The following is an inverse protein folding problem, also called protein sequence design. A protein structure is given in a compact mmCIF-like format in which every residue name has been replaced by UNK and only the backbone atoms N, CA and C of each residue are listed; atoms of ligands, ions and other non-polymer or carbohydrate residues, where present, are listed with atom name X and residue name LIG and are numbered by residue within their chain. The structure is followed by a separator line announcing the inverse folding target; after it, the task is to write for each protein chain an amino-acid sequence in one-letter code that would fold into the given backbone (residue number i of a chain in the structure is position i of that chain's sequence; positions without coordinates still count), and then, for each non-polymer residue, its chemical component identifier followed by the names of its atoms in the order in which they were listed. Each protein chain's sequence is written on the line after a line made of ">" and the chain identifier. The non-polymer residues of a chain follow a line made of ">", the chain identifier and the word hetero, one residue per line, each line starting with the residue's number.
data_IF_163926577675
#
_entry.id   IF_163926577675
#
_cell.length_a   1.000
_cell.length_b   1.000
_cell.length_c   1.000
_cell.angle_alpha   90.00
_cell.angle_beta   90.00
_cell.angle_gamma   90.00
#
_symmetry.space_group_name_H-M   'P 1'
#
loop_
_entity.id
_entity.type
_entity.pdbx_description
1 polymer ?
#
# COMPACT_ATOMS: atom_id res chain seq x y z
N UNK A 1 -54.36 33.45 -21.64
CA UNK A 1 -54.58 31.87 -20.04
C UNK A 1 -53.33 31.34 -20.48
N UNK A 2 -53.13 30.53 -21.83
CA UNK A 2 -52.62 29.85 -22.77
C UNK A 2 -51.13 29.52 -22.21
N UNK A 3 -50.63 31.23 -22.53
CA UNK A 3 -49.34 31.39 -22.88
C UNK A 3 -48.42 31.14 -21.35
N UNK A 4 -48.94 31.56 -20.12
CA UNK A 4 -48.55 31.90 -19.08
C UNK A 4 -48.31 30.51 -18.42
N UNK A 5 -49.73 29.31 -18.49
CA UNK A 5 -49.07 27.97 -18.29
C UNK A 5 -47.77 27.51 -18.97
N UNK A 6 -47.74 27.63 -20.22
CA UNK A 6 -46.59 27.12 -20.93
C UNK A 6 -45.34 27.48 -20.68
N UNK A 7 -45.15 29.51 -20.09
CA UNK A 7 -43.85 29.51 -19.61
C UNK A 7 -43.63 29.20 -18.27
N UNK A 8 -44.28 29.03 -17.21
CA UNK A 8 -44.15 28.02 -16.13
C UNK A 8 -43.50 26.63 -15.91
N UNK A 9 -44.15 26.14 -17.13
CA UNK A 9 -43.78 24.89 -17.94
C UNK A 9 -42.58 24.55 -17.87
N UNK A 10 -42.13 25.17 -18.87
CA UNK A 10 -40.63 25.55 -19.37
C UNK A 10 -39.74 26.26 -18.16
N UNK A 11 -39.89 27.02 -16.91
CA UNK A 11 -39.64 27.45 -15.97
C UNK A 11 -39.39 25.81 -14.73
N UNK A 12 -40.41 25.54 -14.79
CA UNK A 12 -40.43 24.07 -13.76
C UNK A 12 -39.51 22.99 -14.44
N UNK A 13 -39.28 23.03 -15.77
CA UNK A 13 -38.58 22.00 -16.56
C UNK A 13 -37.09 22.57 -16.22
N UNK A 14 -37.00 23.96 -17.01
CA UNK A 14 -35.45 24.25 -16.64
C UNK A 14 -34.48 24.38 -15.22
N UNK A 15 -35.72 24.53 -13.93
CA UNK A 15 -35.05 24.62 -12.77
C UNK A 15 -34.85 23.07 -12.39
N UNK A 16 -36.02 22.17 -13.16
CA UNK A 16 -35.64 20.52 -12.53
C UNK A 16 -34.18 20.12 -13.47
N UNK A 17 -33.72 20.76 -14.60
CA UNK A 17 -32.53 20.00 -14.90
C UNK A 17 -31.57 21.34 -14.11
N UNK A 18 -31.77 22.39 -13.96
CA UNK A 18 -30.83 23.07 -12.98
C UNK A 18 -30.36 22.05 -11.78
N UNK A 19 -31.02 21.54 -10.88
CA UNK A 19 -31.03 20.71 -9.90
C UNK A 19 -30.30 19.52 -10.35
N UNK A 20 -30.98 18.79 -11.29
CA UNK A 20 -29.97 17.90 -11.36
C UNK A 20 -28.74 18.47 -12.49
N UNK A 21 -28.09 18.61 -12.26
CA UNK A 21 -27.30 19.15 -13.15
C UNK A 21 -25.84 19.85 -11.88
N UNK A 22 -26.59 20.17 -10.45
CA UNK A 22 -25.91 20.70 -9.33
C UNK A 22 -24.74 20.02 -9.09
N UNK A 23 -23.41 19.76 -9.57
CA UNK A 23 -22.69 18.69 -8.77
C UNK A 23 -22.84 18.84 -7.30
N UNK A 24 -23.23 18.33 -6.63
CA UNK A 24 -22.93 18.41 -4.85
C UNK A 24 -21.88 18.00 -5.11
N UNK A 25 -20.94 18.72 -5.29
CA UNK A 25 -19.84 18.10 -4.56
C UNK A 25 -19.56 17.61 -3.37
N UNK A 26 -19.35 16.31 -3.28
CA UNK A 26 -19.83 15.63 -2.20
C UNK A 26 -18.22 16.05 -1.26
N UNK A 27 -18.39 16.53 -0.19
CA UNK A 27 -17.27 17.28 -0.05
C UNK A 27 -17.07 16.06 0.62
N UNK A 28 -15.20 15.75 0.23
CA UNK A 28 -14.33 14.51 0.84
C UNK A 28 -14.45 14.75 2.06
N UNK A 29 -15.38 13.76 2.83
CA UNK A 29 -15.09 14.00 3.72
C UNK A 29 -13.94 12.81 4.78
N UNK A 30 -13.40 13.89 5.69
CA UNK A 30 -11.98 12.15 5.85
C UNK A 30 -12.74 11.68 6.17
N UNK A 31 -13.18 9.76 6.56
CA UNK A 31 -13.38 8.90 7.59
C UNK A 31 -13.32 9.47 8.68
N UNK A 32 -12.43 9.21 9.33
CA UNK A 32 -11.98 10.48 10.48
C UNK A 32 -10.47 11.01 10.19
N UNK A 33 -9.98 12.16 11.25
CA UNK A 33 -8.76 12.81 11.64
C UNK A 33 -7.77 12.24 11.90
N UNK A 34 -7.76 11.39 12.57
CA UNK A 34 -6.47 10.91 13.64
C UNK A 34 -7.18 9.41 14.49
N UNK A 35 -5.94 8.81 14.11
CA UNK A 35 -6.40 7.65 14.80
C UNK A 35 -4.66 7.32 15.61
N UNK A 36 -4.88 7.14 16.91
CA UNK A 36 -3.93 6.99 17.79
C UNK A 36 -3.10 5.79 17.75
N UNK A 37 -1.93 5.56 16.82
CA UNK A 37 -1.27 4.49 16.22
C UNK A 37 0.25 4.80 16.37
N UNK A 38 1.31 3.73 16.68
CA UNK A 38 2.69 3.56 16.12
C UNK A 38 2.93 3.10 15.37
N UNK A 39 2.47 4.07 14.22
CA UNK A 39 2.46 2.75 13.12
C UNK A 39 3.84 3.31 12.39
N UNK A 40 4.28 2.34 11.46
CA UNK A 40 5.59 2.45 10.95
C UNK A 40 5.24 1.90 9.89
N UNK A 41 3.88 1.42 9.38
CA UNK A 41 3.80 0.91 7.35
C UNK A 41 2.32 0.91 7.41
N UNK A 42 1.63 1.20 6.26
CA UNK A 42 -0.02 1.26 5.91
C UNK A 42 -0.10 0.13 4.87
N UNK A 43 -1.61 -0.24 4.96
CA UNK A 43 -2.33 -0.37 3.46
C UNK A 43 -3.70 -0.67 3.85
N UNK A 44 -4.05 0.08 2.50
CA UNK A 44 -5.91 -0.67 2.07
C UNK A 44 -6.50 -1.31 1.64
N UNK A 45 -6.75 -2.53 2.39
CA UNK A 45 -7.74 -3.68 2.03
C UNK A 45 -9.59 -3.69 2.34
N UNK A 46 -10.33 -4.01 1.47
CA UNK A 46 -11.50 -4.32 1.92
C UNK A 46 -12.09 -3.65 3.32
N UNK A 47 -11.97 -1.74 3.08
CA UNK A 47 -12.89 -0.95 3.71
C UNK A 47 -11.79 -0.76 5.16
N UNK A 48 -10.97 -1.42 5.22
CA UNK A 48 -9.91 -1.20 6.28
C UNK A 48 -8.78 -0.60 5.94
N UNK A 49 -7.95 0.34 6.53
CA UNK A 49 -6.40 0.57 6.87
C UNK A 49 -5.80 -0.57 7.88
N UNK A 50 -4.97 -1.25 7.08
CA UNK A 50 -4.12 -2.41 8.09
C UNK A 50 -3.11 -1.50 8.46
N UNK A 51 -1.92 -1.75 9.94
CA UNK A 51 -1.30 -0.52 10.57
C UNK A 51 -0.29 -1.44 10.95
N UNK A 52 0.77 -1.22 10.63
CA UNK A 52 2.01 -1.98 11.39
C UNK A 52 2.38 -1.14 12.56
N UNK A 53 1.97 -1.58 14.07
CA UNK A 53 2.13 -0.89 14.87
C UNK A 53 3.93 -1.78 15.71
N UNK A 54 4.91 -0.73 15.08
CA UNK A 54 6.22 -1.00 15.70
C UNK A 54 6.46 -1.40 17.03
N UNK A 55 6.03 -0.52 17.90
CA UNK A 55 6.14 -0.36 19.66
C UNK A 55 5.29 -1.41 20.28
N UNK A 56 4.40 -1.49 19.69
CA UNK A 56 3.10 -1.76 20.11
C UNK A 56 3.03 -3.75 19.91
N UNK A 57 4.58 -4.21 19.10
CA UNK A 57 4.51 -5.37 18.84
C UNK A 57 3.49 -6.31 17.94
N UNK A 58 2.07 -5.37 17.11
CA UNK A 58 0.99 -5.87 16.71
C UNK A 58 0.90 -5.21 15.02
N UNK A 59 -0.36 -5.78 14.72
CA UNK A 59 -0.68 -5.56 13.26
C UNK A 59 -2.49 -5.11 13.82
N UNK A 60 -2.96 -3.88 13.68
CA UNK A 60 -4.50 -3.52 13.75
C UNK A 60 -5.00 -3.09 12.65
N UNK A 61 -6.23 -2.60 12.34
CA UNK A 61 -7.02 -2.72 11.00
C UNK A 61 -7.72 -1.52 11.99
N UNK A 62 -8.56 0.05 10.83
CA UNK A 62 -9.00 0.72 11.64
C UNK A 62 -10.11 0.74 10.35
N UNK A 63 -11.02 0.82 10.52
CA UNK A 63 -12.54 1.14 10.09
C UNK A 63 -12.66 2.34 9.85
N UNK A 64 -13.44 3.35 8.62
CA UNK A 64 -13.80 4.49 8.45
C UNK A 64 -14.20 5.20 9.24
N UNK A 65 -15.08 4.79 10.74
CA UNK A 65 -15.17 5.55 12.01
C UNK A 65 -14.07 5.91 13.00
N UNK A 66 -13.02 5.15 12.62
CA UNK A 66 -11.63 5.37 13.28
C UNK A 66 -11.74 3.91 14.64
N UNK A 67 -12.39 3.05 14.21
CA UNK A 67 -11.90 2.31 15.51
C UNK A 67 -11.05 1.34 14.88
N UNK A 68 -10.37 1.01 15.73
CA UNK A 68 -9.12 0.55 15.77
C UNK A 68 -9.11 -1.37 16.33
N UNK A 69 -8.94 -2.26 15.84
CA UNK A 69 -9.33 -3.58 16.27
C UNK A 69 -7.70 -4.27 15.93
N UNK A 70 -7.02 -4.91 16.84
CA UNK A 70 -5.79 -5.77 17.13
C UNK A 70 -6.44 -7.08 16.25
N UNK A 71 -5.59 -6.99 14.99
CA UNK A 71 -5.72 -8.41 14.20
C UNK A 71 -4.57 -9.48 14.38
N UNK A 72 -3.17 -9.12 14.45
CA UNK A 72 -2.03 -10.12 14.83
C UNK A 72 -1.50 -9.30 15.88
N UNK A 73 -1.12 -10.31 16.71
CA UNK A 73 -0.29 -10.15 17.63
C UNK A 73 1.21 -10.93 17.80
N UNK A 74 2.70 -10.18 17.61
CA UNK A 74 3.69 -11.25 17.31
C UNK A 74 4.18 -11.32 18.67
N UNK A 75 3.72 -10.81 20.29
CA UNK A 75 4.13 -11.00 21.48
C UNK A 75 5.81 -10.63 21.73
N UNK A 76 6.36 -10.13 20.75
CA UNK A 76 7.28 -10.02 20.85
C UNK A 76 8.31 -9.76 18.84
N UNK A 77 8.00 -8.36 18.33
CA UNK A 77 8.43 -8.33 17.28
C UNK A 77 8.18 -6.95 16.78
N UNK A 78 8.93 -6.54 15.99
CA UNK A 78 8.63 -4.90 15.09
C UNK A 78 8.48 -5.36 13.69
N UNK A 79 7.17 -5.20 13.55
CA UNK A 79 6.13 -4.99 12.00
C UNK A 79 6.68 -3.81 11.78
N UNK A 80 6.65 -3.90 10.35
CA UNK A 80 7.27 -2.59 9.68
C UNK A 80 6.65 -2.21 8.38
N UNK A 81 6.83 -3.27 7.22
CA UNK A 81 5.45 -2.74 6.31
C UNK A 81 4.99 -3.95 6.16
N UNK A 82 3.65 -3.83 5.15
CA UNK A 82 2.43 -4.83 5.14
C UNK A 82 1.80 -4.45 3.65
N UNK A 83 1.48 -5.44 3.07
CA UNK A 83 0.41 -5.06 1.89
C UNK A 83 -0.39 -6.12 1.42
N UNK A 84 -2.07 -6.54 0.94
CA UNK A 84 -2.60 -7.37 0.37
C UNK A 84 -1.85 -7.80 -1.19
N UNK A 85 -1.79 -9.12 -1.38
CA UNK A 85 -2.09 -9.02 -2.97
C UNK A 85 -3.42 -8.99 -3.78
N UNK A 86 -3.80 -9.11 -4.68
CA UNK A 86 -5.20 -9.61 -5.34
C UNK A 86 -6.37 -10.66 -4.70
N UNK A 87 -5.87 -11.80 -4.69
CA UNK A 87 -6.66 -12.89 -3.81
C UNK A 87 -6.81 -12.06 -2.29
N UNK A 88 -6.39 -11.47 -1.51
CA UNK A 88 -6.42 -11.05 -0.25
C UNK A 88 -5.77 -11.53 0.68
N UNK A 89 -4.43 -12.03 0.05
CA UNK A 89 -3.80 -12.99 1.11
C UNK A 89 -2.39 -11.76 1.64
N UNK A 90 -2.09 -11.64 2.80
CA UNK A 90 -1.64 -11.23 3.80
C UNK A 90 -0.16 -10.97 3.83
N UNK A 91 0.64 -9.97 3.55
CA UNK A 91 2.35 -9.65 2.98
C UNK A 91 2.60 -9.17 4.17
N UNK A 92 3.52 -9.10 4.64
CA UNK A 92 4.36 -8.19 6.04
C UNK A 92 5.70 -8.57 6.11
N UNK A 93 6.64 -7.47 7.12
CA UNK A 93 7.69 -7.79 7.17
C UNK A 93 8.13 -7.47 8.76
N UNK A 94 8.62 -8.04 9.67
CA UNK A 94 8.74 -8.49 11.05
C UNK A 94 10.30 -8.32 11.03
N UNK A 95 10.71 -8.11 12.44
CA UNK A 95 11.92 -8.65 12.98
C UNK A 95 11.64 -8.71 14.74
N UNK A 96 12.20 -9.58 14.60
CA UNK A 96 12.36 -9.71 16.30
C UNK A 96 13.90 -8.56 16.78
N UNK A 97 13.27 -7.84 17.89
CA UNK A 97 13.72 -6.62 18.72
C UNK A 97 15.62 -6.57 18.51
N UNK A 98 16.68 -6.09 17.88
CA UNK A 98 17.49 -5.72 17.43
C UNK A 98 18.24 -6.62 16.36
N UNK A 99 17.32 -7.48 15.67
CA UNK A 99 17.55 -7.93 14.58
C UNK A 99 17.28 -7.61 13.05
N UNK A 100 18.02 -7.73 12.32
CA UNK A 100 17.62 -7.38 11.30
C UNK A 100 16.11 -7.53 10.29
N UNK A 101 15.11 -6.93 9.46
CA UNK A 101 14.16 -7.74 8.90
C UNK A 101 14.89 -8.55 7.42
N UNK A 102 15.01 -9.59 7.66
CA UNK A 102 15.99 -10.04 6.61
C UNK A 102 15.00 -11.12 5.55
N UNK A 103 13.82 -11.01 5.82
CA UNK A 103 12.39 -12.12 5.63
C UNK A 103 11.35 -11.54 5.17
N UNK A 104 10.61 -11.81 4.21
CA UNK A 104 9.22 -11.38 3.87
C UNK A 104 8.51 -12.70 4.80
N UNK A 105 6.96 -12.34 5.13
CA UNK A 105 6.57 -13.62 5.48
C UNK A 105 4.50 -12.94 4.39
N UNK A 106 4.10 -14.25 5.00
CA UNK A 106 2.88 -14.27 4.01
C UNK A 106 1.59 -15.28 4.50
N UNK A 107 0.88 -14.83 5.12
CA UNK A 107 -0.46 -15.33 5.73
C UNK A 107 -1.46 -15.57 4.91
N UNK A 108 -2.07 -16.64 4.66
CA UNK A 108 -3.06 -16.69 3.19
C UNK A 108 -4.49 -15.84 3.70
N UNK A 109 -5.53 -15.75 2.52
CA UNK A 109 -6.55 -14.98 2.76
C UNK A 109 -7.44 -15.95 3.18
N UNK A 110 -7.34 -17.39 3.75
CA UNK A 110 -8.53 -18.11 4.29
C UNK A 110 -8.04 -18.26 5.59
N UNK A 111 -6.78 -18.11 6.19
CA UNK A 111 -5.96 -18.37 7.91
C UNK A 111 -5.66 -16.25 8.05
N UNK A 112 -6.06 -15.45 7.44
CA UNK A 112 -6.16 -14.09 7.75
C UNK A 112 -7.18 -14.13 8.32
N UNK A 113 -7.54 -13.64 9.77
CA UNK A 113 -8.64 -13.11 10.54
C UNK A 113 -8.46 -12.50 11.77
N UNK A 114 -9.11 -12.06 12.32
CA UNK A 114 -8.99 -11.29 13.61
C UNK A 114 -8.07 -12.19 14.92
N UNK A 115 -7.38 -11.41 15.80
CA UNK A 115 -7.28 -12.33 16.83
C UNK A 115 -6.15 -13.29 16.97
N UNK A 116 -5.20 -13.26 15.29
CA UNK A 116 -3.70 -14.49 15.42
C UNK A 116 -2.84 -14.16 16.42
N UNK A 117 -2.87 -14.85 17.19
CA UNK A 117 -1.81 -15.12 18.20
C UNK A 117 -0.67 -15.74 17.68
N UNK A 118 0.27 -15.07 17.92
CA UNK A 118 1.79 -15.90 17.61
C UNK A 118 2.04 -16.30 15.69
N UNK A 119 2.24 -14.89 15.17
CA UNK A 119 1.84 -15.23 13.45
C UNK A 119 2.47 -16.59 12.82
N UNK A 120 3.42 -16.78 13.61
CA UNK A 120 4.59 -17.79 13.00
C UNK A 120 4.45 -18.76 12.64
N UNK A 121 3.10 -19.60 13.04
CA UNK A 121 2.97 -20.91 12.83
C UNK A 121 2.00 -20.68 11.87
N UNK A 122 1.17 -20.03 11.11
CA UNK A 122 0.73 -19.50 10.14
C UNK A 122 1.50 -18.82 9.02
N UNK A 123 2.52 -18.24 9.36
CA UNK A 123 3.37 -18.02 8.33
C UNK A 123 4.12 -18.17 7.60
N UNK A 124 3.98 -18.10 5.87
CA UNK A 124 4.80 -18.96 5.36
C UNK A 124 6.03 -17.76 4.67
N UNK A 125 7.35 -18.01 5.16
CA UNK A 125 8.60 -17.18 4.77
C UNK A 125 8.38 -17.25 3.28
N UNK A 126 8.60 -15.95 2.29
CA UNK A 126 8.58 -16.12 1.11
C UNK A 126 9.86 -15.08 0.57
N UNK A 127 10.71 -14.39 0.89
CA UNK A 127 11.83 -14.06 0.93
C UNK A 127 12.40 -14.06 2.35
N UNK A 128 13.80 -14.60 1.43
CA UNK A 128 15.04 -14.13 2.35
C UNK A 128 16.13 -13.87 2.38
N UNK A 129 17.06 -13.19 3.24
CA UNK A 129 18.32 -12.81 2.90
C UNK A 129 18.76 -11.91 2.65
N UNK A 130 17.08 -10.64 2.57
CA UNK A 130 17.88 -9.36 2.61
C UNK A 130 18.05 -8.38 3.46
N UNK A 131 18.69 -7.29 3.75
CA UNK A 131 19.21 -6.31 4.49
C UNK A 131 18.53 -4.89 5.14
N UNK A 132 17.49 -5.70 5.96
CA UNK A 132 16.25 -4.59 6.26
C UNK A 132 15.37 -4.37 5.09
N UNK A 133 14.23 -5.54 4.14
CA UNK A 133 13.81 -5.29 3.60
C UNK A 133 12.26 -4.23 3.74
N UNK A 134 11.84 -3.71 3.62
CA UNK A 134 10.91 -2.52 3.43
C UNK A 134 9.76 -2.02 2.17
N UNK A 135 8.84 -1.49 2.63
CA UNK A 135 8.09 -1.37 1.59
C UNK A 135 7.78 -2.29 0.56
N UNK A 136 6.34 -2.88 0.84
CA UNK A 136 5.62 -3.63 -0.08
C UNK A 136 4.78 -3.56 -0.42
N UNK A 137 4.25 -3.41 -2.31
CA UNK A 137 3.57 -3.21 -3.20
C UNK A 137 3.28 -4.16 -3.98
N UNK A 138 1.96 -4.97 -4.25
CA UNK A 138 1.63 -5.23 -5.47
C UNK A 138 1.83 -4.67 -6.44
N UNK A 139 1.90 -4.58 -7.43
CA UNK A 139 1.32 -3.87 -8.72
C UNK A 139 -0.33 -4.08 -8.51
N UNK A 140 -0.90 -3.45 -9.23
CA UNK A 140 -2.77 -3.25 -9.26
C UNK A 140 -3.03 -3.99 -10.36
N UNK A 141 -2.47 -4.13 -11.76
CA UNK A 141 -2.75 -4.50 -13.09
C UNK A 141 -1.92 -5.90 -12.65
N UNK A 142 -0.52 -5.61 -13.19
CA UNK A 142 -0.08 -6.96 -13.75
C UNK A 142 -0.03 -8.33 -11.98
N UNK A 143 0.14 -7.69 -11.38
CA UNK A 143 -0.15 -8.06 -9.49
C UNK A 143 1.56 -8.53 -9.45
N UNK A 144 2.39 -8.27 -9.93
CA UNK A 144 4.01 -8.28 -9.16
C UNK A 144 4.51 -7.67 -8.34
N UNK A 145 5.09 -8.28 -7.44
CA UNK A 145 5.99 -8.14 -6.34
C UNK A 145 6.75 -7.38 -5.87
N UNK A 146 6.20 -5.93 -5.67
CA UNK A 146 7.47 -5.07 -5.61
C UNK A 146 7.87 -4.61 -3.80
N UNK A 147 9.33 -5.15 -3.94
CA UNK A 147 9.73 -4.80 -2.55
C UNK A 147 11.29 -3.59 -2.39
N UNK A 148 11.56 -3.08 -1.39
CA UNK A 148 12.41 -2.46 -1.33
C UNK A 148 13.72 -2.68 -0.44
N UNK A 149 14.76 -2.67 -0.44
CA UNK A 149 15.92 -3.25 0.50
C UNK A 149 16.72 -1.95 1.00
N UNK A 150 16.74 -1.51 2.13
CA UNK A 150 16.65 -0.06 3.02
C UNK A 150 18.32 0.08 3.20
N UNK A 151 19.15 -1.16 3.10
CA UNK A 151 20.37 -0.87 3.69
C UNK A 151 21.36 -0.91 1.98
N UNK A 152 21.37 -1.89 1.21
CA UNK A 152 21.34 -2.11 -0.25
C UNK A 152 20.88 -0.65 -1.11
N UNK A 153 19.62 -0.22 -0.93
CA UNK A 153 19.26 0.91 -1.00
C UNK A 153 18.43 0.67 -3.26
N UNK A 154 18.21 -0.82 -2.49
CA UNK A 154 17.81 -1.51 -3.76
C UNK A 154 16.17 -1.71 -4.40
N UNK A 155 15.51 -1.49 -5.27
CA UNK A 155 14.03 -2.10 -5.30
C UNK A 155 14.14 -3.51 -6.11
N UNK A 156 13.44 -3.72 -5.78
CA UNK A 156 13.10 -5.64 -6.60
C UNK A 156 12.01 -5.64 -6.70
N UNK A 157 11.87 -6.52 -7.84
CA UNK A 157 10.59 -6.70 -8.36
C UNK A 157 10.61 -8.29 -8.91
N UNK A 158 9.30 -9.11 -8.48
CA UNK A 158 9.19 -10.83 -9.05
C UNK A 158 7.51 -10.50 -9.56
N UNK A 159 7.91 -11.21 -10.75
CA UNK A 159 6.78 -11.05 -11.41
C UNK A 159 5.41 -12.08 -11.11
N UNK A 160 4.39 -11.47 -11.27
CA UNK A 160 3.40 -12.49 -10.62
C UNK A 160 3.45 -13.98 -11.00
N UNK A 161 3.66 -14.25 -12.08
CA UNK A 161 4.20 -15.92 -12.63
C UNK A 161 5.40 -17.16 -11.51
N UNK A 162 6.32 -15.98 -11.41
CA UNK A 162 7.52 -16.45 -10.36
C UNK A 162 6.89 -15.94 -9.06
N UNK A 163 6.53 -15.42 -8.70
CA UNK A 163 6.12 -15.10 -6.99
C UNK A 163 5.30 -16.77 -6.93
N UNK A 164 6.03 -18.04 -6.60
CA UNK A 164 5.49 -19.06 -6.04
C UNK A 164 7.07 -19.72 -5.70
N UNK A 165 6.86 -21.26 -5.10
CA UNK A 165 7.84 -21.88 -4.38
C UNK A 165 8.81 -20.96 -3.45
N UNK A 166 7.90 -20.94 -2.50
CA UNK A 166 8.38 -20.22 -1.50
C UNK A 166 9.32 -21.44 -0.43
N UNK A 167 10.54 -20.89 0.13
CA UNK A 167 10.93 -19.13 0.13
C UNK A 167 12.07 -18.94 -1.04
N UNK A 168 11.83 -17.57 -1.76
CA UNK A 168 12.89 -17.56 -2.55
C UNK A 168 14.00 -16.33 -1.87
N UNK A 169 15.17 -16.67 -1.75
CA UNK A 169 16.02 -16.16 -1.80
C UNK A 169 16.37 -14.91 -2.55
N UNK A 170 16.56 -14.12 -1.84
CA UNK A 170 16.80 -12.23 -2.49
C UNK A 170 17.87 -12.50 -3.47
N UNK A 171 18.54 -13.17 -3.78
CA UNK A 171 20.05 -13.56 -4.99
C UNK A 171 19.65 -14.90 -5.78
N UNK A 172 18.15 -14.92 -5.54
CA UNK A 172 17.24 -15.81 -6.67
C UNK A 172 17.10 -14.83 -7.99
N UNK A 173 17.51 -15.76 -8.91
CA UNK A 173 17.33 -15.16 -10.42
C UNK A 173 15.77 -14.87 -10.61
N UNK A 174 14.61 -14.97 -9.96
CA UNK A 174 13.47 -14.51 -10.19
C UNK A 174 13.06 -13.42 -9.82
N UNK A 175 14.61 -12.52 -8.38
CA UNK A 175 14.18 -11.45 -7.82
C UNK A 175 15.13 -10.36 -8.68
N UNK A 176 14.19 -9.50 -9.35
CA UNK A 176 15.02 -8.72 -10.37
C UNK A 176 14.93 -7.41 -9.58
N UNK A 177 16.06 -6.87 -9.75
CA UNK A 177 16.52 -5.78 -9.46
C UNK A 177 16.59 -4.00 -10.48
N UNK A 178 15.21 -3.33 -9.90
CA UNK A 178 14.55 -2.64 -11.09
C UNK A 178 15.23 -1.23 -10.58
N UNK A 179 16.11 -0.46 -9.17
CA UNK A 179 17.13 0.14 -9.43
C UNK A 179 17.90 0.47 -8.10
N UNK A 180 18.45 1.05 -8.42
CA UNK A 180 19.94 1.42 -7.33
C UNK A 180 19.65 2.78 -6.52
N UNK A 181 18.86 3.14 -5.44
CA UNK A 181 18.86 4.91 -5.04
C UNK A 181 20.12 5.30 -4.23
N UNK A 182 20.46 6.80 -4.48
CA UNK A 182 21.42 7.01 -3.50
C UNK A 182 21.18 7.18 -1.96
N UNK A 183 19.72 6.88 -1.93
CA UNK A 183 19.84 7.25 -0.40
C UNK A 183 18.67 5.62 0.03
N UNK A 184 18.31 5.09 1.29
CA UNK A 184 17.41 4.16 1.74
C UNK A 184 15.97 4.50 1.07
N UNK A 185 15.79 3.56 0.38
CA UNK A 185 14.08 3.30 0.26
C UNK A 185 13.80 2.86 1.89
N UNK A 186 12.53 3.73 2.18
CA UNK A 186 11.75 3.41 3.50
C UNK A 186 10.14 2.72 2.94
N UNK A 187 9.38 2.77 1.96
CA UNK A 187 8.44 2.69 1.58
C UNK A 187 8.16 2.58 0.22
N UNK A 188 7.18 2.01 -0.10
CA UNK A 188 6.46 1.87 -2.02
C UNK A 188 4.74 2.10 -1.74
N UNK A 189 4.37 2.33 -3.05
CA UNK A 189 3.42 2.02 -3.05
C UNK A 189 2.79 2.38 -5.22
N UNK A 190 1.63 1.89 -5.52
CA UNK A 190 1.30 2.19 -6.47
C UNK A 190 -0.26 2.98 -6.42
N UNK A 191 -0.12 3.65 -7.50
CA UNK A 191 -1.73 4.67 -8.38
C UNK A 191 -2.23 3.32 -8.93
N UNK A 192 -3.53 3.56 -9.09
CA UNK A 192 -4.60 2.74 -9.88
C UNK A 192 -4.26 2.17 -11.20
N UNK A 193 -3.64 3.61 -11.52
CA UNK A 193 -2.52 2.95 -12.82
C UNK A 193 -1.59 2.02 -13.15
N UNK A 194 -1.00 2.16 -11.69
CA UNK A 194 0.38 1.44 -12.33
C UNK A 194 1.69 2.22 -12.47
N UNK A 195 1.78 3.29 -11.67
CA UNK A 195 2.90 4.56 -11.00
C UNK A 195 3.25 4.29 -9.96
N UNK A 196 4.23 3.98 -9.78
CA UNK A 196 5.12 3.23 -8.49
C UNK A 196 5.42 5.04 -7.31
N UNK A 197 5.45 4.83 -6.71
CA UNK A 197 5.65 6.03 -6.03
C UNK A 197 6.54 5.27 -4.63
N UNK A 198 7.44 5.83 -4.22
CA UNK A 198 8.51 5.31 -3.34
C UNK A 198 9.34 6.65 -2.37
N UNK A 199 9.49 6.67 -1.51
CA UNK A 199 10.07 7.39 -0.51
C UNK A 199 11.39 7.06 -0.29
N UNK A 200 12.31 7.84 -0.29
CA UNK A 200 13.81 7.47 0.01
C UNK A 200 14.29 9.02 0.52
N UNK A 201 15.31 9.49 1.79
CA UNK A 201 15.31 10.44 2.58
C UNK A 201 14.24 11.42 2.99
N UNK A 202 14.09 12.72 2.11
CA UNK A 202 13.36 13.24 2.42
C UNK A 202 12.69 13.65 0.78
N UNK A 203 12.63 12.22 0.31
CA UNK A 203 11.55 12.81 -0.95
C UNK A 203 10.86 11.68 -0.86
N UNK A 204 9.74 11.84 -1.89
CA UNK A 204 8.79 11.05 -2.84
C UNK A 204 9.27 11.09 -4.61
N UNK A 205 9.75 9.96 -4.86
CA UNK A 205 9.44 9.66 -6.11
C UNK A 205 8.24 8.96 -6.68
N UNK A 206 8.12 9.70 -7.83
CA UNK A 206 6.90 8.66 -8.73
C UNK A 206 7.86 8.68 -10.38
N UNK A 207 7.72 6.89 -10.50
CA UNK A 207 7.94 6.62 -11.50
C UNK A 207 6.48 5.96 -12.60
N UNK A 208 6.77 6.64 -13.68
CA UNK A 208 5.65 6.38 -14.30
C UNK A 208 5.33 4.93 -15.15
N UNK A 209 4.24 4.74 -15.13
CA UNK A 209 3.89 3.13 -15.61
C UNK A 209 4.84 2.58 -16.85
N UNK A 210 4.77 3.86 -17.66
CA UNK A 210 5.51 3.76 -18.67
C UNK A 210 6.92 3.88 -18.64
N UNK A 211 7.72 4.35 -17.93
CA UNK A 211 8.89 4.20 -17.60
C UNK A 211 9.41 2.95 -16.90
N UNK A 212 8.24 2.06 -16.04
CA UNK A 212 8.63 0.63 -15.37
C UNK A 212 8.33 0.23 -16.19
N UNK A 213 7.65 0.22 -17.54
CA UNK A 213 6.83 -1.29 -18.06
C UNK A 213 7.71 -2.41 -18.58
N UNK A 214 9.86 -1.80 -19.02
CA UNK A 214 10.73 -2.43 -18.86
C UNK A 214 11.07 -3.44 -17.60
N UNK A 215 10.83 -2.93 -16.79
CA UNK A 215 10.95 -3.40 -15.35
C UNK A 215 12.38 -2.78 -14.83
N UNK A 216 12.73 -1.58 -15.20
CA UNK A 216 14.23 -1.01 -14.94
C UNK A 216 13.47 0.58 -14.39
N UNK A 217 14.37 1.81 -13.38
CA UNK A 217 13.92 2.74 -13.42
C UNK A 217 15.03 3.30 -13.97
N UNK A 218 14.86 3.89 -15.19
CA UNK A 218 15.72 4.35 -16.23
C UNK A 218 16.11 6.00 -15.89
N UNK A 219 15.46 6.67 -14.78
CA UNK A 219 15.72 7.93 -14.06
C UNK A 219 15.11 9.00 -12.98
N UNK A 220 15.30 7.94 -11.81
CA UNK A 220 14.79 8.22 -10.40
C UNK A 220 14.77 9.19 -9.93
N UNK A 221 15.41 10.42 -10.76
CA UNK A 221 15.72 11.53 -10.44
C UNK A 221 14.74 12.83 -10.27
N UNK A 222 13.53 12.61 -10.69
CA UNK A 222 12.34 13.70 -10.70
C UNK A 222 11.81 13.68 -9.69
N UNK A 223 12.50 14.60 -8.72
CA UNK A 223 12.27 14.61 -7.38
C UNK A 223 10.60 15.74 -7.30
N UNK A 224 9.73 14.82 -7.41
CA UNK A 224 8.40 15.69 -7.23
C UNK A 224 8.64 15.83 -5.74
N UNK A 225 8.43 17.49 -5.14
CA UNK A 225 7.83 17.69 -3.94
C UNK A 225 6.04 18.06 -4.04
N UNK A 226 5.90 16.62 -3.52
CA UNK A 226 4.39 16.58 -3.80
C UNK A 226 4.10 17.14 -2.32
N UNK A 227 3.57 18.80 -3.18
CA UNK A 227 3.29 19.92 -2.27
C UNK A 227 1.75 19.74 -2.50
N UNK A 228 1.43 19.94 -1.11
CA UNK A 228 -0.32 19.63 -1.20
C UNK A 228 -0.82 21.17 -1.43
N UNK A 229 -1.18 21.17 -3.01
CA UNK A 229 -2.15 22.56 -3.47
C UNK A 229 -3.99 22.72 -2.32
N UNK A 230 -3.34 23.82 -1.37
CA UNK A 230 -4.18 23.88 -1.32
C UNK A 230 -5.62 24.22 -1.48
#
# INVERSE_FOLDING_TARGET
>A
MKVKLRMRRIFLIAMAIFAMILPIGAQQTFAFTSANTNASGLSYHDGYIYVANFVDSKISKISDDGTITDVINFNNGEPYSLDFDSEGNFYYTFAYIGYPIDKIYKISSTDFSEGIGNPAEISTEVITGGVFLYGLAFHPITGDFYFGDYVLKKLYTISKKDFNDFPIPVTSPKVHEIGTMPYSVSDIAFDSIGNLYFSYSSWITKVTADDLADGHIDNPIHNYVITAEN
#
